data_IF_180699070857
#
_entry.id   IF_180699070857
#
_cell.length_a   1.000
_cell.length_b   1.000
_cell.length_c   1.000
_cell.angle_alpha   90.00
_cell.angle_beta   90.00
_cell.angle_gamma   90.00
#
_symmetry.space_group_name_H-M   'P 1'
#
loop_
_entity.id
_entity.type
_entity.pdbx_description
1 polymer ?
#
# COMPACT_ATOMS: atom_id res chain seq x y z
N UNK A 1 -6.43 29.85 14.16
CA UNK A 1 -5.97 28.92 13.05
C UNK A 1 -6.41 27.30 14.10
N UNK A 2 -7.05 26.61 14.23
CA UNK A 2 -7.38 25.54 14.40
C UNK A 2 -6.69 24.49 13.45
N UNK A 3 -5.82 23.86 14.13
CA UNK A 3 -4.88 22.56 14.13
C UNK A 3 -6.30 21.60 14.05
N UNK A 4 -6.39 21.15 12.49
CA UNK A 4 -7.09 20.46 12.33
C UNK A 4 -6.16 19.02 12.57
N UNK A 5 -6.86 18.40 13.31
CA UNK A 5 -6.60 17.18 14.17
C UNK A 5 -7.03 16.00 12.84
N UNK A 6 -6.05 16.30 11.69
CA UNK A 6 -6.50 15.38 10.46
C UNK A 6 -6.20 13.97 10.86
N UNK A 7 -7.64 13.38 11.41
CA UNK A 7 -7.93 12.10 11.83
C UNK A 7 -7.19 10.80 10.75
N UNK A 8 -5.63 10.34 11.72
CA UNK A 8 -4.49 9.73 11.17
C UNK A 8 -5.26 8.12 10.98
N UNK A 9 -5.25 7.71 10.17
CA UNK A 9 -5.40 6.48 9.39
C UNK A 9 -4.58 5.59 9.75
N UNK A 10 -4.58 4.32 10.36
CA UNK A 10 -3.81 3.00 10.83
C UNK A 10 -3.42 2.63 9.28
N UNK A 11 -1.71 2.42 9.11
CA UNK A 11 -1.49 1.74 7.98
C UNK A 11 -0.84 0.23 8.63
N UNK A 12 -1.78 -1.15 8.06
CA UNK A 12 -1.76 -2.49 9.00
C UNK A 12 -1.29 -3.23 7.95
N UNK A 13 -0.73 -4.33 8.03
CA UNK A 13 -0.64 -5.96 7.49
C UNK A 13 -1.99 -6.71 7.85
N UNK A 14 -2.56 -6.92 7.00
CA UNK A 14 -3.84 -7.39 7.29
C UNK A 14 -3.43 -8.91 6.35
N UNK A 15 -4.27 -9.64 7.04
CA UNK A 15 -3.87 -11.26 6.69
C UNK A 15 -4.56 -11.49 5.31
N UNK A 16 -3.88 -12.49 4.79
CA UNK A 16 -4.76 -13.14 3.39
C UNK A 16 -5.64 -13.96 3.76
N UNK A 17 -6.76 -14.82 2.91
CA UNK A 17 -7.88 -15.49 3.28
C UNK A 17 -7.08 -16.96 4.01
N UNK A 18 -6.31 -17.21 4.27
CA UNK A 18 -5.41 -18.45 5.31
C UNK A 18 -5.20 -18.11 6.59
N UNK A 19 -5.29 -16.51 6.76
CA UNK A 19 -4.70 -16.02 8.15
C UNK A 19 -3.62 -15.44 8.16
N UNK A 20 -2.93 -15.78 6.50
CA UNK A 20 -1.32 -15.50 6.85
C UNK A 20 -0.50 -13.73 6.19
N UNK A 21 -0.24 -13.42 7.17
CA UNK A 21 0.68 -11.91 6.86
C UNK A 21 1.78 -11.98 5.79
N UNK A 22 1.11 -11.66 4.56
CA UNK A 22 2.26 -11.42 3.15
C UNK A 22 2.84 -9.84 3.38
N UNK A 23 2.51 -8.78 4.13
CA UNK A 23 3.05 -7.49 3.63
C UNK A 23 4.53 -7.31 4.83
N UNK A 24 4.36 -7.61 5.69
CA UNK A 24 5.39 -7.31 7.03
C UNK A 24 6.54 -8.21 6.79
N UNK A 25 6.24 -9.39 6.24
CA UNK A 25 7.52 -10.77 5.39
C UNK A 25 8.13 -9.55 4.81
N UNK A 26 7.26 -9.61 3.35
CA UNK A 26 7.98 -8.01 2.50
C UNK A 26 8.84 -7.20 2.66
N UNK A 27 8.17 -5.88 3.47
CA UNK A 27 8.72 -5.13 4.28
C UNK A 27 10.62 -5.46 5.07
N UNK A 28 10.18 -6.56 5.83
CA UNK A 28 11.42 -7.27 6.66
C UNK A 28 12.42 -8.00 5.47
N UNK A 29 12.46 -8.58 4.50
CA UNK A 29 12.94 -8.85 3.43
C UNK A 29 13.57 -7.70 2.58
N UNK A 30 12.57 -6.54 2.29
CA UNK A 30 13.30 -5.40 1.82
C UNK A 30 14.39 -4.60 2.48
N UNK A 31 13.85 -4.46 4.34
CA UNK A 31 15.00 -3.92 5.09
C UNK A 31 16.04 -4.79 5.01
N UNK A 32 16.42 -5.93 5.27
CA UNK A 32 17.38 -6.78 5.25
C UNK A 32 18.31 -6.59 3.74
N UNK A 33 17.32 -6.40 2.76
CA UNK A 33 18.40 -5.88 1.14
C UNK A 33 19.17 -4.80 1.53
N UNK A 34 17.95 -3.95 2.00
CA UNK A 34 18.61 -2.38 2.14
C UNK A 34 19.67 -2.18 3.21
N UNK A 35 20.35 -3.00 3.95
CA UNK A 35 21.30 -2.99 4.89
C UNK A 35 22.72 -2.98 3.82
N UNK A 36 22.35 -3.47 2.56
CA UNK A 36 23.79 -4.51 1.69
C UNK A 36 24.16 -3.64 0.39
N UNK A 37 22.35 -3.16 -0.08
CA UNK A 37 22.29 -2.46 -1.53
C UNK A 37 21.51 -1.37 -1.50
N UNK A 38 22.52 -0.48 -1.74
CA UNK A 38 21.85 0.94 -1.63
C UNK A 38 20.41 1.13 -2.34
N UNK A 39 20.37 0.68 -3.18
CA UNK A 39 19.26 0.55 -4.55
C UNK A 39 17.94 -0.32 -3.56
N UNK A 40 18.23 -1.01 -2.69
CA UNK A 40 17.11 -1.14 -1.54
C UNK A 40 17.04 -0.51 -0.78
N UNK A 41 18.19 0.07 -0.54
CA UNK A 41 17.91 1.25 0.43
C UNK A 41 16.87 2.44 0.13
N UNK A 42 17.12 3.06 -1.15
CA UNK A 42 16.25 3.60 -2.05
C UNK A 42 15.18 3.55 -1.84
N UNK A 43 14.22 2.18 -2.27
CA UNK A 43 13.62 1.36 -2.37
C UNK A 43 12.69 1.42 -1.06
N UNK A 44 13.56 0.45 -0.33
CA UNK A 44 12.86 0.87 1.44
C UNK A 44 12.32 2.26 1.78
N UNK A 45 12.95 3.45 1.25
CA UNK A 45 12.85 4.36 2.22
C UNK A 45 11.67 5.03 1.63
N UNK A 46 11.65 5.33 -0.32
CA UNK A 46 9.88 5.53 -0.67
C UNK A 46 9.31 5.14 -0.26
N UNK A 47 8.93 3.29 0.03
CA UNK A 47 8.33 2.46 0.47
C UNK A 47 7.78 3.13 1.54
N UNK A 48 8.74 3.02 2.67
CA UNK A 48 8.05 3.31 4.57
C UNK A 48 7.78 5.26 4.24
N UNK A 49 7.95 6.03 3.25
CA UNK A 49 7.50 7.23 2.81
C UNK A 49 6.47 7.08 2.85
N UNK A 50 6.12 6.30 1.43
CA UNK A 50 4.47 6.13 1.31
C UNK A 50 3.44 5.85 1.91
N UNK A 51 4.15 4.22 2.78
CA UNK A 51 2.84 4.30 3.89
C UNK A 51 2.79 4.86 5.14
N UNK A 52 4.20 5.86 5.69
CA UNK A 52 3.53 6.95 6.66
C UNK A 52 2.69 8.01 5.41
N UNK A 53 2.69 8.53 4.57
CA UNK A 53 1.70 9.46 3.63
C UNK A 53 0.50 8.81 3.45
N UNK A 54 0.08 7.75 3.68
CA UNK A 54 -1.14 6.71 3.46
C UNK A 54 -1.62 7.10 4.84
N UNK A 55 -1.27 7.16 5.70
CA UNK A 55 -2.05 7.29 7.13
C UNK A 55 -2.59 9.01 7.39
N UNK A 56 -2.33 9.74 6.12
CA UNK A 56 -2.98 11.30 6.10
C UNK A 56 -3.86 11.47 5.50
N UNK A 57 -3.90 10.51 4.26
CA UNK A 57 -5.01 10.35 3.07
C UNK A 57 -6.31 10.00 3.78
N UNK A 58 -7.37 10.94 3.43
CA UNK A 58 -8.81 10.85 3.69
C UNK A 58 -9.38 9.64 2.67
N UNK A 59 -10.23 9.02 3.25
CA UNK A 59 -10.89 7.69 2.70
C UNK A 59 -11.67 8.18 1.60
N UNK A 60 -12.20 9.72 1.85
CA UNK A 60 -13.28 10.78 0.81
C UNK A 60 -12.30 11.54 -0.60
N UNK A 61 -10.76 11.20 -0.16
CA UNK A 61 -9.59 11.96 -1.10
C UNK A 61 -9.41 10.40 -2.12
N UNK A 62 -9.62 9.48 -2.04
CA UNK A 62 -8.97 8.44 -2.37
C UNK A 62 -10.02 8.01 -3.65
N UNK A 63 -8.95 7.83 -5.14
CA UNK A 63 -9.86 8.06 -6.37
C UNK A 63 -10.55 7.02 -6.63
N UNK A 64 -11.79 7.23 -7.06
CA UNK A 64 -13.16 6.20 -7.48
C UNK A 64 -12.81 6.20 -8.60
N UNK A 65 -12.67 6.30 -9.94
CA UNK A 65 -12.22 5.97 -11.15
C UNK A 65 -10.80 6.56 -11.25
N UNK A 66 -10.84 5.39 -12.35
CA UNK A 66 -8.85 4.82 -12.51
C UNK A 66 -8.31 5.70 -13.81
N UNK A 67 -8.89 6.68 -14.00
CA UNK A 67 -8.70 8.33 -15.37
C UNK A 67 -8.55 9.03 -14.16
N UNK A 68 -8.54 9.45 -13.03
CA UNK A 68 -8.52 9.83 -11.70
C UNK A 68 -6.39 9.63 -11.38
N UNK A 69 -5.60 9.23 -11.54
CA UNK A 69 -4.56 8.92 -10.51
C UNK A 69 -4.76 10.17 -9.38
N UNK A 70 -4.41 9.31 -8.51
CA UNK A 70 -3.98 10.38 -7.29
C UNK A 70 -2.52 10.57 -7.05
N UNK A 71 -2.15 11.35 -7.26
CA UNK A 71 -0.27 11.92 -7.22
C UNK A 71 0.16 12.34 -5.90
N UNK A 72 1.55 11.65 -5.28
CA UNK A 72 2.03 12.55 -4.37
C UNK A 72 3.67 12.40 -4.97
N UNK A 73 4.20 13.57 -4.37
CA UNK A 73 5.53 13.35 -4.48
C UNK A 73 6.21 13.56 -2.94
N UNK A 74 7.58 12.64 -3.12
CA UNK A 74 8.19 12.16 -1.97
C UNK A 74 9.63 12.50 -2.44
N UNK A 75 10.34 12.67 -0.94
CA UNK A 75 11.51 13.42 -0.83
C UNK A 75 11.91 12.42 0.32
N UNK A 76 13.27 11.71 -0.22
CA UNK A 76 14.02 10.33 0.97
C UNK A 76 15.38 11.16 0.76
N UNK A 77 15.79 10.92 2.09
CA UNK A 77 17.55 11.24 2.26
C UNK A 77 17.78 9.96 2.40
N UNK A 78 18.88 9.32 2.29
CA UNK A 78 19.92 8.25 2.15
C UNK A 78 21.47 8.82 1.98
N UNK A 79 22.13 8.41 3.57
CA UNK A 79 23.06 9.02 3.94
C UNK A 79 23.01 10.89 3.59
N UNK A 80 24.02 11.00 2.36
CA UNK A 80 24.47 12.47 2.07
C UNK A 80 23.24 12.61 1.06
N UNK A 81 22.77 11.97 -0.13
CA UNK A 81 22.09 11.90 -1.14
C UNK A 81 20.56 12.35 -0.94
N UNK A 82 20.07 13.30 -1.66
CA UNK A 82 18.65 13.35 -1.72
C UNK A 82 17.91 12.94 -3.30
N UNK A 83 16.95 11.63 -2.83
CA UNK A 83 15.89 11.58 -3.64
C UNK A 83 14.86 12.00 -3.92
N UNK A 84 14.16 12.48 -4.66
CA UNK A 84 13.10 13.04 -4.86
C UNK A 84 11.98 12.28 -6.68
N UNK A 85 11.22 12.39 -6.08
CA UNK A 85 10.69 11.49 -7.30
C UNK A 85 8.58 11.76 -7.36
N UNK A 86 8.07 12.28 -8.23
CA UNK A 86 6.48 11.94 -7.94
C UNK A 86 5.70 10.92 -8.60
N UNK A 87 5.28 10.08 -7.88
CA UNK A 87 4.17 8.76 -8.59
C UNK A 87 3.06 9.07 -8.35
N UNK A 88 2.40 8.44 -9.50
CA UNK A 88 1.24 8.08 -9.47
C UNK A 88 0.84 6.88 -8.65
N UNK A 89 0.40 7.48 -6.92
CA UNK A 89 0.50 6.78 -6.05
C UNK A 89 -0.36 5.67 -5.76
N UNK A 90 -2.08 5.88 -5.97
CA UNK A 90 -3.11 5.33 -5.99
C UNK A 90 -3.62 5.08 -6.63
N UNK A 91 -4.04 3.63 -6.90
CA UNK A 91 -5.02 3.73 -8.17
C UNK A 91 -6.07 2.45 -7.68
N UNK A 92 -7.39 3.07 -7.93
CA UNK A 92 -8.97 2.26 -7.81
C UNK A 92 -8.11 1.24 -8.51
N UNK A 93 -8.82 -0.43 -8.15
CA UNK A 93 -8.75 -1.42 -9.35
C UNK A 93 -10.15 -1.72 -9.52
N UNK A 94 -10.94 -2.31 -10.61
CA UNK A 94 -11.60 -3.15 -11.00
C UNK A 94 -13.03 -3.43 -10.21
N UNK A 95 -12.70 -3.45 -9.08
CA UNK A 95 -13.53 -3.83 -7.96
C UNK A 95 -13.74 -2.85 -6.74
N UNK A 96 -14.58 -2.52 -6.11
CA UNK A 96 -15.46 -1.53 -4.74
C UNK A 96 -13.99 -1.98 -4.14
N UNK A 97 -13.65 -0.50 -3.60
CA UNK A 97 -13.63 -0.70 -2.31
C UNK A 97 -11.69 -1.03 -2.05
N UNK A 98 -11.14 -1.68 -3.15
CA UNK A 98 -10.14 -2.47 -3.79
C UNK A 98 -9.17 -1.45 -4.57
N UNK A 99 -7.79 -1.05 -3.59
CA UNK A 99 -6.49 0.08 -4.38
C UNK A 99 -5.31 -1.03 -4.45
N UNK A 100 -4.84 -0.37 -5.70
CA UNK A 100 -3.47 -0.35 -5.48
C UNK A 100 -2.19 0.87 -5.19
N UNK A 101 -1.25 0.49 -4.28
CA UNK A 101 -0.56 1.36 -4.18
C UNK A 101 0.42 0.94 -5.24
N UNK A 102 1.06 2.16 -5.94
CA UNK A 102 2.20 2.32 -6.25
C UNK A 102 3.94 2.84 -6.53
N UNK A 103 4.39 2.09 -6.29
CA UNK A 103 5.71 2.87 -6.44
C UNK A 103 6.71 1.94 -7.64
N UNK A 104 6.78 3.31 -8.20
CA UNK A 104 7.28 2.66 -9.80
C UNK A 104 8.96 3.49 -9.99
N UNK A 105 9.78 3.15 -9.48
CA UNK A 105 11.31 3.95 -9.74
C UNK A 105 12.16 3.40 -11.19
N UNK A 106 11.71 3.83 -12.02
CA UNK A 106 12.22 3.89 -13.54
C UNK A 106 14.08 3.92 -13.37
N UNK A 107 14.83 4.31 -12.94
CA UNK A 107 15.84 4.73 -12.94
C UNK A 107 16.27 3.18 -12.06
N UNK A 108 15.53 2.51 -11.05
CA UNK A 108 15.98 1.25 -10.54
C UNK A 108 15.60 0.01 -10.96
N UNK A 109 14.75 0.41 -12.11
CA UNK A 109 13.52 -0.54 -12.89
C UNK A 109 12.60 -1.54 -11.96
N UNK A 110 12.33 -0.79 -11.00
CA UNK A 110 11.57 -1.28 -9.73
C UNK A 110 9.94 -0.89 -10.14
N UNK A 111 9.05 -1.89 -9.84
CA UNK A 111 7.77 -1.64 -9.79
C UNK A 111 6.67 -2.19 -8.79
N UNK A 112 7.09 -1.79 -7.28
CA UNK A 112 6.13 -2.11 -6.44
C UNK A 112 5.20 -2.06 -6.91
N UNK A 113 3.93 -2.95 -5.85
CA UNK A 113 2.74 -3.23 -6.12
C UNK A 113 2.29 -3.18 -4.31
N UNK A 114 1.23 -2.51 -3.94
CA UNK A 114 0.83 -3.08 -2.77
C UNK A 114 -1.49 -2.91 -2.98
N UNK A 115 -1.52 -4.42 -2.60
CA UNK A 115 -2.99 -4.32 -2.79
C UNK A 115 -3.66 -4.09 -0.97
N UNK A 116 -4.57 -3.28 -1.12
CA UNK A 116 -4.88 -3.10 0.21
C UNK A 116 -6.40 -2.52 -0.33
N UNK A 117 -7.35 -2.25 0.86
CA UNK A 117 -8.92 -1.62 1.09
C UNK A 117 -8.55 -0.46 2.23
N UNK A 118 -9.68 0.33 2.41
CA UNK A 118 -9.72 1.02 3.36
C UNK A 118 -10.88 0.20 4.38
N UNK A 119 -10.80 0.86 5.98
CA UNK A 119 -12.19 0.07 6.75
C UNK A 119 -11.87 0.76 7.55
N UNK A 120 -13.36 0.72 8.60
CA UNK A 120 -13.50 1.78 9.53
C UNK A 120 -14.06 0.67 10.58
N UNK A 121 -13.43 0.57 11.98
CA UNK A 121 -13.83 -0.13 12.63
C UNK A 121 -13.74 0.82 14.35
N UNK A 122 -14.67 0.84 15.50
CA UNK A 122 -14.90 1.42 16.34
C UNK A 122 -14.36 2.58 16.44
N UNK A 123 -14.32 3.34 15.42
CA UNK A 123 -14.32 4.98 15.17
C UNK A 123 -12.89 5.29 14.60
N UNK A 124 -12.04 4.11 14.26
CA UNK A 124 -10.72 4.23 13.57
C UNK A 124 -10.71 3.76 12.05
N UNK A 125 -9.97 4.14 11.39
CA UNK A 125 -9.81 4.14 10.04
C UNK A 125 -8.40 3.26 10.05
N UNK A 126 -8.83 2.39 9.07
CA UNK A 126 -7.45 1.58 8.81
C UNK A 126 -7.26 1.38 7.27
N UNK A 127 -6.28 1.51 6.60
CA UNK A 127 -5.81 0.96 5.35
C UNK A 127 -5.12 -0.52 5.54
N UNK A 128 -5.89 -1.37 5.52
CA UNK A 128 -5.32 -3.10 5.22
C UNK A 128 -5.06 -3.06 4.04
N UNK A 129 -3.45 -3.04 4.11
CA UNK A 129 -3.08 -3.70 3.23
C UNK A 129 -2.35 -5.11 3.14
N UNK A 130 -2.56 -6.29 1.95
CA UNK A 130 -2.74 -7.30 2.53
C UNK A 130 -1.40 -8.58 1.34
N UNK A 131 -1.72 -7.87 -0.25
CA UNK A 131 -1.16 -8.38 -0.84
C UNK A 131 0.57 -7.16 -1.96
N UNK A 132 1.80 -7.86 -1.40
CA UNK A 132 2.92 -6.91 -1.91
C UNK A 132 3.30 -7.50 -3.34
N UNK A 133 3.40 -7.35 -4.11
CA UNK A 133 4.53 -8.16 -5.05
C UNK A 133 5.25 -7.14 -5.77
N UNK A 134 5.90 -7.18 -6.86
CA UNK A 134 6.75 -6.81 -7.85
C UNK A 134 6.45 -7.02 -9.15
N UNK A 135 6.10 -6.29 -10.12
CA UNK A 135 5.52 -6.16 -11.27
C UNK A 135 6.64 -6.09 -12.53
N UNK A 136 7.05 -7.14 -12.71
CA UNK A 136 8.11 -7.83 -14.00
C UNK A 136 7.17 -7.24 -15.41
N UNK A 137 7.73 -6.83 -16.90
CA UNK A 137 7.46 -6.86 -17.47
C UNK A 137 7.25 -7.66 -18.43
N UNK A 138 7.55 -8.81 -18.17
CA UNK A 138 7.15 -10.32 -18.96
C UNK A 138 6.10 -11.08 -18.06
N UNK A 139 4.50 -10.70 -18.39
CA UNK A 139 3.57 -11.21 -17.31
C UNK A 139 3.03 -12.08 -18.51
N UNK A 140 2.50 -13.86 -18.50
CA UNK A 140 1.58 -14.32 -18.82
C UNK A 140 -0.16 -14.43 -18.39
N UNK A 141 0.62 -13.83 -16.94
CA UNK A 141 -0.99 -13.94 -16.05
C UNK A 141 -0.99 -12.26 -15.61
N UNK A 142 -2.21 -11.51 -15.22
CA UNK A 142 -2.52 -10.68 -14.68
C UNK A 142 -2.33 -10.53 -13.19
N UNK A 143 -0.73 -10.85 -12.62
CA UNK A 143 -0.71 -10.68 -10.95
C UNK A 143 -1.56 -9.93 -10.06
N UNK A 144 -1.62 -8.47 -10.70
CA UNK A 144 -2.34 -7.29 -9.80
C UNK A 144 -4.05 -7.72 -10.12
N UNK A 145 -4.81 -8.50 -11.37
CA UNK A 145 -6.26 -8.83 -11.24
C UNK A 145 -6.17 -9.95 -9.91
N UNK A 146 -5.64 -11.04 -10.43
CA UNK A 146 -5.56 -12.18 -9.50
C UNK A 146 -5.54 -11.94 -8.03
N UNK A 147 -4.73 -10.81 -7.26
CA UNK A 147 -4.94 -10.14 -6.05
C UNK A 147 -5.91 -9.23 -5.73
N UNK A 148 -6.10 -8.63 -6.39
CA UNK A 148 -7.45 -8.08 -6.84
C UNK A 148 -8.73 -8.73 -6.20
N UNK A 149 -9.21 -10.05 -6.61
CA UNK A 149 -9.93 -10.82 -6.57
C UNK A 149 -10.08 -10.91 -5.14
N UNK A 150 -8.91 -11.74 -4.35
CA UNK A 150 -8.56 -12.23 -3.84
C UNK A 150 -8.74 -11.22 -2.66
N UNK A 151 -8.09 -10.10 -2.33
CA UNK A 151 -8.48 -8.74 -1.90
C UNK A 151 -10.32 -8.09 -1.51
N UNK A 152 -10.46 -8.38 -2.65
CA UNK A 152 -12.20 -7.78 -2.48
C UNK A 152 -13.13 -9.58 -2.13
N UNK A 153 -12.82 -10.76 -2.11
CA UNK A 153 -12.87 -11.63 -1.59
C UNK A 153 -12.93 -11.41 0.45
N UNK A 154 -11.65 -11.34 0.29
CA UNK A 154 -11.78 -10.93 2.31
C UNK A 154 -12.39 -9.58 2.05
N UNK A 155 -11.90 -8.62 2.01
CA UNK A 155 -13.26 -7.54 2.50
C UNK A 155 -14.56 -7.87 2.21
N UNK A 156 -15.21 -8.67 1.51
CA UNK A 156 -16.97 -9.33 1.67
C UNK A 156 -17.14 -10.09 2.99
N UNK A 157 -15.99 -10.64 3.43
CA UNK A 157 -15.46 -12.05 4.10
C UNK A 157 -15.69 -10.87 5.48
N UNK A 158 -14.83 -9.97 5.77
CA UNK A 158 -15.07 -9.11 6.36
C UNK A 158 -16.02 -8.09 6.85
N UNK A 159 -16.79 -7.48 5.64
CA UNK A 159 -17.91 -7.03 6.04
C UNK A 159 -19.10 -7.74 6.39
N UNK A 160 -18.64 -8.66 6.18
CA UNK A 160 -19.95 -9.67 6.53
C UNK A 160 -20.14 -10.18 7.90
N UNK A 161 -19.14 -10.76 8.22
CA UNK A 161 -18.31 -11.69 9.73
C UNK A 161 -17.26 -10.73 10.22
N UNK A 162 -17.46 -9.08 11.06
CA UNK A 162 -16.55 -8.32 11.45
C UNK A 162 -15.84 -9.08 12.72
N UNK A 163 -16.24 -9.76 13.53
CA UNK A 163 -16.33 -10.19 14.74
C UNK A 163 -14.93 -11.29 14.67
N UNK A 164 -14.40 -12.04 13.04
CA UNK A 164 -13.85 -12.76 13.14
C UNK A 164 -12.53 -12.15 12.74
N UNK A 165 -12.32 -10.90 12.48
CA UNK A 165 -11.04 -9.82 12.31
C UNK A 165 -10.71 -8.92 13.58
N UNK A 166 -11.38 -9.05 14.33
CA UNK A 166 -11.16 -8.03 15.24
C UNK A 166 -9.94 -8.38 15.99
N UNK A 167 -9.31 -8.75 15.98
CA UNK A 167 -8.01 -9.06 16.28
C UNK A 167 -6.41 -8.39 15.63
N UNK A 168 -6.99 -7.86 14.57
CA UNK A 168 -6.21 -6.83 13.31
C UNK A 168 -6.13 -5.35 13.97
N UNK A 169 -7.39 -5.06 14.67
CA UNK A 169 -7.66 -3.49 14.35
C UNK A 169 -7.42 -3.09 15.98
#
# INVERSE_FOLDING_TARGET
MESINKKKATVISFPNEYGKDQFSPFLKKLRKESQFDKKADVRFGFLLKALDYMQYVNFNDLPTVADKPFFAQFEIKIGEEIYQQTFELIKPLNKRGIYELRINMKGFNWRFRGIFFPYSYDTRQFYCFIFPFEKTSNVTFNVTDHFRDRAYRILNDLEKNPEKYQEYF
#
